data_IF_196577952345
#
_entry.id   IF_196577952345
#
_cell.length_a   1.000
_cell.length_b   1.000
_cell.length_c   1.000
_cell.angle_alpha   90.00
_cell.angle_beta   90.00
_cell.angle_gamma   90.00
#
_symmetry.space_group_name_H-M   'P 1'
#
loop_
_entity.id
_entity.type
_entity.pdbx_description
1 polymer ?
#
# COMPACT_ATOMS: atom_id res chain seq x y z
N UNK A 1 8.56 16.49 12.78
CA UNK A 1 8.63 15.46 13.47
C UNK A 1 10.22 14.67 12.11
N UNK A 2 10.82 14.08 13.04
CA UNK A 2 11.80 13.19 11.73
C UNK A 2 11.27 11.70 11.99
N UNK A 3 11.28 11.67 10.04
CA UNK A 3 10.94 10.15 9.76
C UNK A 3 11.79 9.18 9.33
N UNK A 4 11.95 8.45 10.03
CA UNK A 4 12.89 7.40 9.25
C UNK A 4 12.55 6.38 8.20
N UNK A 5 13.36 6.40 7.11
CA UNK A 5 13.22 4.89 6.04
C UNK A 5 14.05 4.39 5.64
N UNK A 6 14.00 3.04 6.36
CA UNK A 6 15.10 1.98 6.14
C UNK A 6 14.51 1.33 4.82
N UNK A 7 15.30 1.08 3.63
CA UNK A 7 14.59 0.72 2.96
C UNK A 7 14.15 1.82 1.67
N UNK A 8 14.94 2.07 0.85
CA UNK A 8 14.22 2.92 -0.16
C UNK A 8 13.62 2.84 -2.15
N UNK A 9 13.18 1.34 -1.53
CA UNK A 9 13.06 0.81 -2.75
C UNK A 9 11.44 1.47 -3.27
N UNK A 10 10.77 0.63 -4.53
CA UNK A 10 9.38 0.94 -4.65
C UNK A 10 8.51 1.79 -3.50
N UNK A 11 8.25 0.72 -3.02
CA UNK A 11 7.06 1.16 -1.92
C UNK A 11 7.75 2.42 -0.70
N UNK A 12 9.03 1.84 0.02
CA UNK A 12 9.55 2.85 0.87
C UNK A 12 9.82 4.35 0.78
N UNK A 13 9.80 3.93 -0.99
CA UNK A 13 10.54 5.50 -1.59
C UNK A 13 9.34 6.05 -1.87
N UNK A 14 8.06 5.63 -2.15
CA UNK A 14 6.57 6.60 -2.36
C UNK A 14 6.12 6.86 -1.21
N UNK A 15 6.03 6.11 -0.16
CA UNK A 15 5.92 6.41 1.20
C UNK A 15 6.65 7.52 1.92
N UNK A 16 7.44 7.55 1.05
CA UNK A 16 8.64 8.68 1.49
C UNK A 16 8.34 9.74 1.03
N UNK A 17 7.93 10.15 0.02
CA UNK A 17 7.36 10.77 -1.19
C UNK A 17 6.35 11.41 -0.47
N UNK A 18 5.55 10.56 0.34
CA UNK A 18 3.76 11.06 0.40
C UNK A 18 4.27 11.90 2.07
N UNK A 19 5.37 11.47 2.78
CA UNK A 19 5.89 12.07 4.19
C UNK A 19 6.48 13.33 3.63
N UNK A 20 7.03 13.74 2.91
CA UNK A 20 7.74 14.68 2.44
C UNK A 20 7.11 15.84 2.29
N UNK A 21 6.13 15.65 1.13
CA UNK A 21 4.93 16.60 0.97
C UNK A 21 3.80 17.08 2.36
N UNK A 22 3.90 16.27 3.50
CA UNK A 22 3.63 16.44 4.59
C UNK A 22 4.60 17.49 5.42
N UNK A 23 5.74 17.62 5.07
CA UNK A 23 6.55 18.49 5.08
C UNK A 23 7.44 18.28 6.44
N UNK A 24 7.77 16.95 6.70
CA UNK A 24 8.57 16.03 7.52
C UNK A 24 9.88 15.72 7.08
N UNK A 25 11.35 16.02 8.36
CA UNK A 25 12.17 15.80 8.06
C UNK A 25 12.28 14.43 7.82
N UNK A 26 13.16 14.08 6.61
CA UNK A 26 13.52 12.52 6.08
C UNK A 26 14.80 12.32 6.31
N UNK A 27 14.84 10.92 7.43
CA UNK A 27 16.05 10.19 7.87
C UNK A 27 16.10 8.79 6.33
N UNK A 28 16.52 9.00 5.46
CA UNK A 28 16.77 7.79 4.52
C UNK A 28 18.43 6.66 4.68
N UNK A 29 17.87 5.92 4.68
CA UNK A 29 18.55 4.46 4.55
C UNK A 29 18.39 4.04 3.62
N UNK A 30 19.41 2.96 2.96
CA UNK A 30 19.12 1.80 2.19
C UNK A 30 20.53 1.33 1.97
N UNK A 31 20.61 -0.34 2.14
CA UNK A 31 21.40 -1.09 1.74
C UNK A 31 22.53 -0.89 0.11
N UNK A 32 21.59 -0.50 -0.70
CA UNK A 32 22.37 -0.13 -2.28
C UNK A 32 22.16 1.97 -1.57
N UNK A 33 23.15 2.50 -1.43
CA UNK A 33 23.19 3.80 -0.64
C UNK A 33 22.92 4.86 -2.06
N UNK A 34 23.44 4.46 -3.46
CA UNK A 34 22.76 5.87 -4.68
C UNK A 34 21.31 5.75 -4.80
N UNK A 35 20.45 4.45 -4.17
CA UNK A 35 19.27 4.49 -3.73
C UNK A 35 18.66 5.82 -3.16
N UNK A 36 19.38 6.06 -1.69
CA UNK A 36 18.50 6.89 -0.81
C UNK A 36 19.32 8.21 -1.17
N UNK A 37 20.62 8.33 -1.42
CA UNK A 37 20.95 9.39 -2.22
C UNK A 37 20.43 10.22 -3.29
N UNK A 38 19.56 9.53 -4.68
CA UNK A 38 18.85 9.74 -5.10
C UNK A 38 17.51 10.40 -4.66
N UNK A 39 16.84 9.63 -4.15
CA UNK A 39 15.42 10.21 -3.60
C UNK A 39 16.12 11.13 -2.33
N UNK A 40 17.21 11.50 -1.29
CA UNK A 40 17.42 12.38 -0.76
C UNK A 40 17.56 13.74 -1.74
N UNK A 41 18.25 13.55 -3.07
CA UNK A 41 18.15 14.99 -3.82
C UNK A 41 16.97 15.06 -4.34
N UNK A 42 15.96 14.08 -4.04
CA UNK A 42 14.92 14.43 -4.78
C UNK A 42 13.66 15.24 -3.75
N UNK A 43 13.53 14.79 -2.17
CA UNK A 43 12.73 15.22 -1.30
C UNK A 43 13.63 16.37 -0.19
N UNK A 44 15.02 16.16 -0.31
CA UNK A 44 15.84 17.46 1.02
C UNK A 44 15.89 16.36 1.91
N UNK A 45 16.07 15.27 2.08
CA UNK A 45 15.81 14.17 3.30
C UNK A 45 17.34 14.32 3.36
N UNK A 46 18.11 13.66 4.22
CA UNK A 46 19.26 13.24 4.59
C UNK A 46 19.54 11.78 4.82
N UNK A 47 20.68 11.32 3.99
CA UNK A 47 21.06 9.98 3.98
C UNK A 47 21.91 9.43 5.11
N UNK A 48 21.63 8.27 5.55
CA UNK A 48 22.26 8.04 7.03
C UNK A 48 22.52 6.50 6.50
N UNK A 49 23.22 5.86 7.96
CA UNK A 49 22.86 4.56 8.35
C UNK A 49 21.66 4.17 9.04
N UNK A 50 21.27 2.73 9.10
CA UNK A 50 20.11 2.36 9.56
C UNK A 50 20.46 2.52 11.21
N UNK A 51 21.19 2.65 11.55
CA UNK A 51 21.13 2.56 13.27
C UNK A 51 20.87 4.46 13.84
N UNK A 52 21.71 5.07 12.45
CA UNK A 52 21.43 6.74 13.09
C UNK A 52 19.72 6.87 12.91
N UNK A 53 19.06 6.62 11.66
CA UNK A 53 18.02 6.66 11.41
C UNK A 53 16.93 5.87 12.66
N UNK A 54 17.23 4.71 13.29
CA UNK A 54 16.66 4.05 14.67
C UNK A 54 16.97 5.28 15.95
N UNK A 55 17.80 5.92 15.86
CA UNK A 55 18.50 6.58 16.76
C UNK A 55 17.71 8.43 17.02
N UNK A 56 17.85 8.27 15.60
CA UNK A 56 17.18 9.87 15.68
C UNK A 56 15.83 10.22 14.97
N UNK A 57 14.76 8.72 14.74
CA UNK A 57 13.35 9.05 14.29
C UNK A 57 12.52 8.91 15.41
N UNK A 58 11.37 9.32 15.05
CA UNK A 58 10.10 9.56 15.67
C UNK A 58 9.06 8.35 15.32
N UNK A 59 9.21 8.60 14.00
CA UNK A 59 8.77 7.29 13.66
C UNK A 59 9.59 6.76 12.31
N UNK A 60 9.96 4.95 12.48
CA UNK A 60 10.61 4.52 11.47
C UNK A 60 10.02 3.47 10.42
N UNK A 61 10.06 3.55 9.19
CA UNK A 61 9.84 2.79 8.47
C UNK A 61 10.63 1.59 8.16
N UNK A 62 10.53 0.15 7.97
CA UNK A 62 11.03 -0.47 7.39
C UNK A 62 10.49 -1.54 6.53
N UNK A 63 11.19 -0.84 5.12
CA UNK A 63 10.68 -1.08 3.96
C UNK A 63 11.60 -2.28 3.24
N UNK A 64 11.91 -2.73 3.61
CA UNK A 64 12.89 -4.00 3.76
C UNK A 64 11.89 -5.34 3.29
N UNK A 65 12.48 -6.47 2.63
CA UNK A 65 11.66 -7.96 2.27
C UNK A 65 11.91 -8.55 3.55
N UNK A 66 10.72 -9.30 3.29
CA UNK A 66 10.95 -10.08 4.53
C UNK A 66 12.10 -10.87 4.68
N UNK A 67 12.67 -11.64 3.84
CA UNK A 67 13.95 -12.15 4.14
C UNK A 67 15.25 -11.20 4.77
N UNK A 68 15.00 -9.95 4.50
CA UNK A 68 16.26 -9.00 5.13
C UNK A 68 15.48 -8.40 6.34
N UNK A 69 14.67 -8.90 6.84
CA UNK A 69 13.83 -8.09 8.01
C UNK A 69 15.16 -8.80 9.48
N UNK A 70 14.94 -10.02 9.56
CA UNK A 70 15.61 -10.82 10.75
C UNK A 70 17.49 -10.04 11.02
N UNK A 71 17.70 -9.88 9.89
CA UNK A 71 19.48 -9.01 9.91
C UNK A 71 19.52 -7.83 10.17
N UNK A 72 18.55 -7.05 9.33
CA UNK A 72 18.15 -5.68 10.00
C UNK A 72 17.56 -5.55 11.96
N UNK A 73 16.91 -6.66 11.86
CA UNK A 73 16.12 -6.47 13.29
C UNK A 73 17.57 -6.61 14.60
N UNK A 74 18.25 -7.63 14.05
CA UNK A 74 19.47 -8.10 15.14
C UNK A 74 20.24 -6.26 14.86
N UNK A 75 20.47 -6.01 14.12
CA UNK A 75 21.39 -4.50 13.45
C UNK A 75 20.50 -3.21 14.52
N UNK A 76 18.98 -2.98 14.66
CA UNK A 76 18.22 -2.25 15.15
C UNK A 76 17.79 -2.43 16.60
N UNK A 77 17.69 -3.51 16.94
CA UNK A 77 17.14 -4.24 18.51
C UNK A 77 17.97 -3.33 19.80
N UNK A 78 18.85 -3.49 19.28
CA UNK A 78 20.11 -2.73 20.83
C UNK A 78 19.77 -1.06 21.03
N UNK A 79 20.06 -0.38 19.41
CA UNK A 79 19.60 0.77 19.70
C UNK A 79 17.84 1.15 20.17
N UNK A 80 16.98 0.16 19.56
CA UNK A 80 15.80 0.82 19.77
C UNK A 80 14.86 0.62 21.25
N UNK A 81 15.98 -0.65 21.81
CA UNK A 81 15.94 -0.85 23.11
C UNK A 81 16.64 -0.19 24.16
N UNK A 82 17.87 0.74 23.61
CA UNK A 82 18.06 1.97 24.58
C UNK A 82 17.31 2.77 24.73
N UNK A 83 16.29 2.98 23.73
CA UNK A 83 15.34 4.01 23.78
C UNK A 83 14.02 3.89 24.57
N UNK A 84 14.46 2.83 25.03
CA UNK A 84 12.79 2.25 25.91
C UNK A 84 12.60 3.56 27.03
N UNK A 85 11.00 3.77 26.29
CA UNK A 85 10.40 5.02 27.09
C UNK A 85 10.20 6.38 26.15
N UNK A 86 11.03 6.30 24.78
CA UNK A 86 11.26 7.47 23.85
C UNK A 86 11.70 6.68 22.90
N UNK A 87 11.20 5.29 22.33
CA UNK A 87 11.03 4.55 21.07
C UNK A 87 10.13 5.33 20.26
N UNK A 88 11.14 5.21 18.89
CA UNK A 88 10.31 5.34 17.70
C UNK A 88 9.02 4.51 17.12
N UNK A 89 7.87 5.07 16.78
CA UNK A 89 7.03 3.83 16.14
C UNK A 89 7.62 3.00 15.49
N UNK A 90 7.52 1.91 15.39
CA UNK A 90 8.03 1.33 14.21
C UNK A 90 7.47 0.67 13.04
N UNK A 91 7.46 1.23 12.04
CA UNK A 91 6.06 0.52 11.13
C UNK A 91 6.71 -0.25 10.01
N UNK A 92 6.62 -1.44 9.68
CA UNK A 92 7.04 -2.74 9.06
C UNK A 92 5.86 -2.81 7.97
N UNK A 93 6.24 -2.64 6.97
CA UNK A 93 5.59 -2.76 5.51
C UNK A 93 5.93 -4.27 4.79
N UNK A 94 6.64 -5.50 5.95
CA UNK A 94 7.16 -6.72 5.31
C UNK A 94 5.95 -7.90 5.64
N UNK A 95 5.74 -8.42 4.21
CA UNK A 95 4.35 -9.39 3.55
C UNK A 95 4.71 -10.55 4.59
N UNK A 96 3.90 -10.54 5.25
CA UNK A 96 3.57 -12.19 5.97
C UNK A 96 4.57 -12.52 7.48
N UNK A 97 4.58 -11.16 7.76
CA UNK A 97 5.28 -11.01 9.16
C UNK A 97 4.08 -10.01 9.84
N UNK A 98 3.85 -10.52 11.07
CA UNK A 98 3.18 -10.19 12.23
C UNK A 98 3.54 -9.39 13.06
N UNK A 99 2.46 -8.62 13.75
CA UNK A 99 3.13 -7.90 14.75
C UNK A 99 3.96 -9.03 15.82
N UNK A 100 3.26 -9.81 16.27
CA UNK A 100 3.99 -10.82 17.41
C UNK A 100 5.58 -11.28 16.71
N UNK A 101 5.56 -11.43 15.68
CA UNK A 101 7.18 -11.78 15.12
C UNK A 101 7.64 -10.62 15.42
N UNK A 102 7.56 -9.68 14.83
CA UNK A 102 8.41 -8.09 14.80
C UNK A 102 8.73 -7.72 16.50
N UNK A 103 7.72 -8.04 17.21
CA UNK A 103 8.54 -7.71 18.18
C UNK A 103 9.14 -8.34 19.46
N UNK A 104 9.33 -9.84 18.56
CA UNK A 104 10.09 -10.76 19.61
C UNK A 104 11.71 -10.59 18.50
N UNK A 105 11.70 -10.12 17.25
CA UNK A 105 12.61 -9.91 16.64
C UNK A 105 13.27 -8.53 17.20
N UNK A 106 12.68 -7.36 17.30
CA UNK A 106 12.90 -6.35 17.91
C UNK A 106 13.12 -6.63 19.72
N UNK A 107 13.34 -7.30 19.99
CA UNK A 107 13.50 -7.52 21.60
C UNK A 107 11.89 -6.73 22.43
N UNK A 108 10.79 -6.69 22.15
CA UNK A 108 9.84 -6.91 22.81
C UNK A 108 9.36 -5.63 23.64
N UNK A 109 8.10 -5.01 23.60
CA UNK A 109 7.21 -3.75 24.08
C UNK A 109 7.60 -2.74 23.72
N UNK A 110 8.29 -2.47 22.37
CA UNK A 110 7.96 -1.37 21.14
C UNK A 110 6.46 -0.86 20.97
N UNK A 111 6.76 0.41 20.74
CA UNK A 111 4.96 0.35 19.57
C UNK A 111 5.15 0.04 17.91
N UNK A 112 4.73 -0.45 17.73
CA UNK A 112 4.65 -0.92 16.37
C UNK A 112 3.38 -1.20 15.58
N UNK A 113 3.61 -0.59 13.77
CA UNK A 113 2.50 -0.36 12.93
C UNK A 113 2.55 -1.88 12.20
N UNK A 114 2.25 -2.60 11.87
CA UNK A 114 2.47 -2.95 10.51
C UNK A 114 1.47 -2.83 9.41
N UNK A 115 2.15 -2.48 8.51
CA UNK A 115 1.13 -1.50 7.17
C UNK A 115 1.37 -2.36 6.28
N UNK A 116 0.34 -2.59 5.32
CA UNK A 116 -0.18 -3.02 4.04
C UNK A 116 -0.73 -2.16 2.60
N UNK A 117 0.89 -1.26 2.36
CA UNK A 117 0.78 -0.69 1.30
C UNK A 117 0.30 -1.49 -0.42
N UNK A 118 -0.43 -0.18 -1.35
CA UNK A 118 -0.06 -0.86 -2.33
C UNK A 118 0.50 0.44 -3.44
N UNK A 119 0.60 0.12 -4.77
CA UNK A 119 1.36 0.92 -5.67
C UNK A 119 0.91 2.18 -6.39
N UNK A 120 -0.50 2.37 -5.70
CA UNK A 120 -1.22 3.79 -6.08
C UNK A 120 -0.86 4.65 -5.14
N UNK A 121 -0.19 4.56 -4.16
CA UNK A 121 0.50 5.33 -3.23
C UNK A 121 1.76 6.54 -3.95
N UNK A 122 2.14 5.93 -4.75
CA UNK A 122 2.76 6.78 -5.18
C UNK A 122 2.24 8.30 -5.93
N UNK A 123 1.13 8.51 -6.51
CA UNK A 123 0.28 9.32 -6.91
C UNK A 123 -0.46 9.51 -6.15
N UNK A 124 -0.54 9.14 -4.45
CA UNK A 124 -1.34 10.13 -3.72
C UNK A 124 -2.82 8.98 -3.66
N UNK A 125 -3.25 7.87 -4.21
CA UNK A 125 -4.01 7.32 -4.40
C UNK A 125 -4.14 5.52 -3.95
N UNK A 126 -3.10 5.31 -2.47
CA UNK A 126 -2.80 4.22 -2.52
C UNK A 126 -4.27 3.79 -1.09
N UNK A 127 -3.93 2.79 -1.15
CA UNK A 127 -4.52 2.20 0.48
C UNK A 127 -3.64 1.71 0.94
N UNK A 128 -3.69 2.28 2.60
CA UNK A 128 -2.10 1.36 3.08
C UNK A 128 -3.11 0.93 4.39
N UNK A 129 -3.53 -0.42 4.07
CA UNK A 129 -3.88 -1.55 5.47
C UNK A 129 -3.13 -0.77 6.98
N UNK A 130 -3.52 -1.03 7.59
CA UNK A 130 -2.98 -1.36 8.72
C UNK A 130 -3.61 -1.77 10.38
N UNK A 131 -2.36 -2.61 10.87
CA UNK A 131 -2.67 -3.20 12.52
C UNK A 131 -1.42 -2.05 13.33
N UNK A 132 -2.28 -2.02 14.44
CA UNK A 132 -1.09 -1.32 15.59
C UNK A 132 -0.92 -2.39 16.91
N UNK A 133 0.20 -2.17 17.57
CA UNK A 133 0.04 -2.62 19.03
C UNK A 133 1.30 -1.88 19.89
N UNK A 134 0.92 -1.79 21.51
CA UNK A 134 1.81 -0.85 22.01
C UNK A 134 1.65 0.75 21.21
N UNK A 135 0.58 1.45 20.81
CA UNK A 135 0.82 3.23 20.09
C UNK A 135 -0.33 3.61 20.95
N UNK A 136 0.09 4.59 21.15
CA UNK A 136 -0.80 5.26 21.77
C UNK A 136 -1.35 6.31 20.57
N UNK A 137 -2.77 6.96 20.84
CA UNK A 137 -3.59 7.72 20.13
C UNK A 137 -2.69 8.73 19.34
N UNK A 138 -2.11 9.43 20.43
CA UNK A 138 -0.97 10.49 19.79
C UNK A 138 -0.41 10.13 19.00
N UNK A 139 0.43 9.06 18.98
CA UNK A 139 1.15 8.11 17.66
C UNK A 139 0.99 7.77 16.99
N UNK A 140 -0.26 6.90 16.55
CA UNK A 140 -1.07 7.03 15.66
C UNK A 140 -2.08 7.95 15.07
N UNK A 141 -2.49 9.47 15.50
CA UNK A 141 -2.55 9.76 14.71
C UNK A 141 -0.81 10.90 13.88
N UNK A 142 -0.26 10.75 15.08
CA UNK A 142 1.15 11.03 13.80
C UNK A 142 1.71 10.44 12.94
N UNK A 143 1.51 8.99 12.69
CA UNK A 143 1.60 7.99 11.94
C UNK A 143 0.50 8.47 10.93
N UNK A 144 -0.69 8.69 10.50
CA UNK A 144 -2.12 8.99 9.83
C UNK A 144 -1.73 10.34 9.53
N UNK A 145 -0.61 11.22 9.67
CA UNK A 145 -0.90 12.55 9.06
C UNK A 145 0.63 12.48 8.32
N UNK A 146 1.89 11.36 8.95
CA UNK A 146 2.86 11.43 7.83
C UNK A 146 2.26 10.89 6.56
N UNK A 147 1.59 9.94 6.79
CA UNK A 147 0.87 9.38 5.37
C UNK A 147 -0.64 9.69 4.76
N UNK A 148 -0.77 10.76 5.68
CA UNK A 148 -2.34 11.41 4.30
C UNK A 148 -1.93 11.57 3.35
N UNK A 149 -0.65 12.16 2.47
CA UNK A 149 -0.99 12.36 1.20
C UNK A 149 -0.23 10.89 0.54
N UNK A 150 -0.75 9.42 0.93
CA UNK A 150 0.10 8.54 0.60
C UNK A 150 -1.89 7.67 0.00
N UNK A 151 -2.80 7.88 0.65
CA UNK A 151 -4.47 8.14 0.15
C UNK A 151 -4.92 7.40 1.26
N UNK A 152 -6.00 6.14 0.80
CA UNK A 152 -6.13 6.17 2.35
C UNK A 152 -5.87 4.74 3.51
N UNK A 153 -5.86 5.74 4.48
CA UNK A 153 -5.61 4.83 5.91
C UNK A 153 -6.72 4.10 6.34
N UNK A 154 -6.54 2.80 6.29
CA UNK A 154 -7.88 1.56 6.70
C UNK A 154 -7.29 0.68 7.47
N UNK A 155 -7.61 1.30 9.03
CA UNK A 155 -7.10 0.47 10.42
C UNK A 155 -7.86 -1.00 10.07
N UNK A 156 -7.00 -2.29 10.34
CA UNK A 156 -7.77 -3.40 10.38
C UNK A 156 -7.30 -4.27 11.51
N UNK A 157 -8.20 -5.04 12.16
CA UNK A 157 -7.41 -6.34 12.62
C UNK A 157 -6.60 -6.68 11.95
N UNK A 158 -5.52 -7.55 12.43
CA UNK A 158 -3.98 -8.06 11.89
C UNK A 158 -4.19 -9.40 10.94
N UNK A 159 -5.41 -9.79 11.54
CA UNK A 159 -5.58 -11.37 11.26
C UNK A 159 -6.58 -11.20 9.69
N UNK A 160 -7.17 -9.60 9.34
CA UNK A 160 -7.64 -9.63 8.05
C UNK A 160 -7.15 -8.87 7.21
N UNK A 161 -5.57 -8.39 7.35
CA UNK A 161 -4.63 -7.60 6.80
C UNK A 161 -4.25 -8.16 4.92
N UNK A 162 -4.22 -9.78 5.44
CA UNK A 162 -3.89 -10.44 4.52
C UNK A 162 -4.78 -10.96 3.49
N UNK A 163 -6.09 -10.70 3.98
CA UNK A 163 -7.37 -11.39 3.00
C UNK A 163 -7.81 -9.50 2.52
N UNK A 164 -7.35 -8.40 2.93
CA UNK A 164 -7.72 -7.14 2.15
C UNK A 164 -6.47 -6.62 1.32
N UNK A 165 -5.44 -7.59 1.41
CA UNK A 165 -4.12 -7.09 0.85
C UNK A 165 -4.77 -8.09 -0.15
N UNK A 166 -5.46 -9.10 -0.77
CA UNK A 166 -5.69 -9.60 -1.98
C UNK A 166 -6.81 -8.87 -2.67
N UNK A 167 -7.22 -7.77 -2.23
CA UNK A 167 -7.69 -6.80 -2.65
C UNK A 167 -6.94 -5.52 -3.30
N UNK A 168 -6.72 -4.83 -2.07
CA UNK A 168 -6.08 -3.82 -2.69
C UNK A 168 -4.44 -3.79 -2.68
N UNK A 169 -3.51 -4.71 -2.46
CA UNK A 169 -2.35 -5.04 -2.46
C UNK A 169 -2.46 -5.74 -4.44
N UNK A 170 -2.95 -6.75 -4.89
CA UNK A 170 -3.45 -7.39 -5.92
C UNK A 170 -4.15 -6.76 -7.02
N UNK A 171 -5.00 -5.94 -6.53
CA UNK A 171 -6.40 -5.27 -6.84
C UNK A 171 -5.21 -4.22 -8.40
N UNK A 172 -4.09 -3.73 -8.36
CA UNK A 172 -3.79 -2.57 -8.78
C UNK A 172 -3.76 -3.45 -10.05
N UNK A 173 -2.99 -4.45 -10.50
CA UNK A 173 -2.56 -5.73 -11.73
C UNK A 173 -3.90 -6.19 -12.26
N UNK A 174 -5.11 -6.32 -11.55
CA UNK A 174 -6.22 -6.77 -11.95
C UNK A 174 -7.28 -5.26 -12.67
N UNK A 175 -7.33 -3.95 -12.42
CA UNK A 175 -7.18 -2.70 -12.83
C UNK A 175 -7.03 -2.89 -14.12
N UNK A 176 -5.06 -2.81 -14.30
CA UNK A 176 -4.79 -2.83 -15.08
C UNK A 176 -5.13 -3.36 -16.19
N UNK A 177 -5.25 -4.93 -16.24
CA UNK A 177 -5.92 -5.90 -16.92
C UNK A 177 -7.31 -5.55 -17.40
N UNK A 178 -8.21 -4.90 -16.75
CA UNK A 178 -9.29 -4.69 -17.11
C UNK A 178 -9.12 -3.77 -17.74
N UNK A 179 -8.47 -2.34 -17.53
CA UNK A 179 -8.00 -1.09 -18.48
C UNK A 179 -7.84 -1.66 -19.53
N UNK A 180 -6.80 -2.23 -20.02
CA UNK A 180 -6.42 -2.95 -21.31
C UNK A 180 -7.28 -3.42 -21.72
N UNK A 181 -8.15 -4.52 -21.21
CA UNK A 181 -9.33 -5.03 -22.23
C UNK A 181 -10.37 -4.39 -22.58
N UNK A 182 -10.76 -2.89 -21.83
CA UNK A 182 -11.26 -1.95 -22.17
C UNK A 182 -11.12 -1.16 -23.52
N UNK A 183 -9.54 -0.80 -23.57
CA UNK A 183 -8.55 -0.11 -24.58
C UNK A 183 -9.00 -1.00 -25.81
N UNK A 184 -8.67 -2.57 -25.75
CA UNK A 184 -8.74 -3.20 -26.79
C UNK A 184 -10.04 -3.42 -27.41
N UNK A 185 -11.51 -3.18 -26.49
CA UNK A 185 -12.60 -3.50 -27.32
C UNK A 185 -13.09 -1.86 -28.18
N UNK A 186 -11.88 -0.69 -27.55
CA UNK A 186 -11.93 0.80 -28.03
C UNK A 186 -11.33 0.55 -29.48
N UNK A 187 -10.38 -0.31 -29.53
CA UNK A 187 -9.86 -0.48 -30.55
C UNK A 187 -10.38 -1.34 -31.85
N UNK A 188 -11.04 -1.93 -31.44
CA UNK A 188 -12.05 -3.11 -32.47
C UNK A 188 -13.39 -2.48 -32.96
N UNK A 189 -13.70 -1.21 -31.88
CA UNK A 189 -15.00 -0.13 -32.27
C UNK A 189 -13.85 0.61 -32.87
N UNK A 190 -12.60 1.04 -33.72
CA UNK A 190 -12.12 2.13 -34.72
C UNK A 190 -11.43 2.96 -34.00
N UNK A 191 -11.05 3.14 -32.80
CA UNK A 191 -10.37 4.24 -31.65
C UNK A 191 -8.57 3.66 -31.89
N UNK A 192 -7.77 4.65 -31.54
CA UNK A 192 -6.80 4.59 -31.31
C UNK A 192 -6.60 3.70 -29.70
N UNK A 193 -5.22 2.74 -29.88
CA UNK A 193 -5.42 2.24 -28.99
C UNK A 193 -4.93 3.09 -27.69
N UNK A 194 -4.02 4.25 -27.79
CA UNK A 194 -3.17 5.66 -27.00
C UNK A 194 -4.72 6.23 -26.56
N UNK A 195 -5.97 6.18 -27.13
CA UNK A 195 -7.17 7.40 -27.15
C UNK A 195 -7.97 5.87 -26.10
N UNK A 196 -7.84 4.98 -26.75
CA UNK A 196 -8.72 3.90 -25.79
C UNK A 196 -8.19 3.81 -24.42
N UNK A 197 -6.92 3.80 -24.06
CA UNK A 197 -6.10 3.78 -22.92
C UNK A 197 -6.46 4.82 -22.06
N UNK A 198 -6.61 6.08 -22.61
CA UNK A 198 -7.12 7.34 -21.90
C UNK A 198 -8.37 7.04 -21.84
N UNK A 199 -9.27 6.67 -22.55
CA UNK A 199 -10.64 6.73 -21.97
C UNK A 199 -10.97 5.66 -21.08
N UNK A 200 -10.52 4.42 -21.14
CA UNK A 200 -10.48 3.36 -20.34
C UNK A 200 -10.07 3.59 -18.58
N UNK A 201 -9.00 4.73 -18.74
CA UNK A 201 -8.71 5.16 -17.30
C UNK A 201 -9.18 6.27 -16.74
N UNK A 202 -9.80 7.02 -17.14
CA UNK A 202 -10.47 7.83 -16.97
C UNK A 202 -11.92 7.83 -16.91
N UNK A 203 -12.41 6.94 -17.25
CA UNK A 203 -13.98 6.31 -16.85
C UNK A 203 -13.85 5.39 -15.74
N UNK A 204 -12.68 4.41 -15.23
CA UNK A 204 -12.26 3.76 -14.04
C UNK A 204 -12.41 4.63 -12.98
N UNK A 205 -11.24 6.12 -13.18
CA UNK A 205 -11.33 7.12 -12.09
C UNK A 205 -12.84 7.26 -11.77
N UNK A 206 -13.40 7.99 -12.62
CA UNK A 206 -14.30 8.29 -11.97
C UNK A 206 -15.45 7.38 -11.60
N UNK A 207 -15.54 6.57 -12.05
CA UNK A 207 -16.54 5.50 -11.32
C UNK A 207 -15.99 5.09 -10.10
N UNK A 208 -14.84 4.89 -9.58
CA UNK A 208 -13.79 4.79 -8.03
C UNK A 208 -14.62 5.83 -7.32
N UNK A 209 -14.39 7.10 -8.02
CA UNK A 209 -14.73 8.32 -7.41
C UNK A 209 -16.03 8.37 -6.91
N UNK A 210 -16.97 8.04 -7.78
CA UNK A 210 -18.45 7.86 -7.27
C UNK A 210 -18.64 6.69 -6.48
N UNK A 211 -18.60 5.48 -6.04
CA UNK A 211 -18.37 4.13 -5.16
C UNK A 211 -17.95 5.13 -3.99
N UNK A 212 -16.50 5.94 -4.20
CA UNK A 212 -16.10 6.05 -2.35
C UNK A 212 -16.74 7.82 -2.17
N UNK A 213 -17.49 8.51 -2.28
CA UNK A 213 -18.23 9.63 -2.10
C UNK A 213 -19.61 9.35 -2.31
N UNK A 214 -20.01 8.28 -2.86
CA UNK A 214 -21.84 8.13 -2.83
C UNK A 214 -22.00 6.96 -1.91
N UNK A 215 -21.40 6.33 -0.90
CA UNK A 215 -21.94 5.33 -0.38
C UNK A 215 -23.35 4.23 -0.57
N UNK A 216 -23.07 4.24 -2.00
CA UNK A 216 -24.25 3.46 -2.78
C UNK A 216 -23.24 2.24 -3.02
N UNK A 217 -23.83 1.14 -3.17
CA UNK A 217 -23.83 -0.36 -3.33
C UNK A 217 -23.11 -0.25 -4.94
N UNK A 218 -22.48 -1.34 -5.34
CA UNK A 218 -22.00 -0.81 -6.83
C UNK A 218 -22.85 -1.16 -7.79
N UNK A 219 -23.39 -2.67 -7.33
CA UNK A 219 -24.75 -3.33 -8.47
C UNK A 219 -26.27 -1.90 -8.34
N UNK A 220 -26.18 -0.99 -7.44
CA UNK A 220 -26.90 -0.04 -7.49
C UNK A 220 -26.28 1.08 -8.61
N UNK A 221 -25.70 1.47 -8.67
CA UNK A 221 -24.61 1.94 -9.36
C UNK A 221 -24.69 1.82 -10.76
N UNK A 222 -24.01 0.86 -10.82
CA UNK A 222 -24.49 -0.14 -12.45
C UNK A 222 -25.77 -0.17 -13.22
N UNK A 223 -26.64 0.06 -12.28
CA UNK A 223 -28.01 -0.08 -12.95
C UNK A 223 -28.49 0.81 -13.16
N UNK A 224 -28.70 2.33 -12.52
CA UNK A 224 -28.31 3.37 -13.43
C UNK A 224 -27.48 4.17 -14.37
N UNK A 225 -26.66 3.53 -14.34
CA UNK A 225 -25.88 3.33 -16.04
C UNK A 225 -26.78 2.56 -17.11
N UNK A 226 -27.76 1.57 -16.69
CA UNK A 226 -28.24 0.61 -17.73
C UNK A 226 -29.43 1.20 -17.83
N UNK A 227 -29.72 1.81 -18.46
CA UNK A 227 -31.58 2.25 -19.48
C UNK A 227 -31.69 0.89 -19.65
N UNK A 228 -33.60 0.88 -20.30
CA UNK A 228 -33.87 -0.25 -20.35
C UNK A 228 -33.48 -0.25 -21.89
N UNK A 229 -33.07 -1.33 -23.01
CA UNK A 229 -32.77 -1.46 -23.99
C UNK A 229 -31.69 -0.64 -24.75
N UNK A 230 -30.68 -0.24 -23.76
CA UNK A 230 -29.62 0.71 -23.77
C UNK A 230 -28.35 -0.24 -24.34
N UNK A 231 -27.42 0.55 -24.75
CA UNK A 231 -25.81 -0.17 -25.49
C UNK A 231 -25.54 -0.81 -24.25
N UNK A 232 -25.44 -0.25 -22.63
CA UNK A 232 -24.53 -0.54 -21.50
C UNK A 232 -25.36 -1.84 -21.28
N UNK A 233 -26.88 -1.90 -21.09
CA UNK A 233 -27.10 -3.25 -20.24
C UNK A 233 -26.80 -4.68 -21.69
N UNK A 234 -26.64 -4.31 -22.81
CA UNK A 234 -26.67 -5.75 -23.45
C UNK A 234 -24.79 -5.21 -23.07
N UNK A 235 -23.67 -4.81 -23.25
CA UNK A 235 -22.10 -4.96 -22.45
C UNK A 235 -22.32 -5.15 -21.00
N UNK A 236 -23.15 -5.28 -20.13
CA UNK A 236 -22.90 -5.93 -18.78
C UNK A 236 -23.53 -7.27 -18.93
N UNK A 237 -24.48 -7.41 -19.91
CA UNK A 237 -24.80 -9.01 -19.85
C UNK A 237 -23.85 -9.72 -20.86
N UNK A 238 -22.55 -9.11 -21.95
CA UNK A 238 -21.98 -9.88 -22.45
C UNK A 238 -21.07 -10.32 -21.49
N UNK A 239 -20.16 -9.21 -20.29
CA UNK A 239 -19.75 -9.57 -19.25
C UNK A 239 -20.37 -10.62 -18.49
N UNK A 240 -21.19 -10.72 -18.35
CA UNK A 240 -21.67 -12.03 -17.53
C UNK A 240 -21.68 -13.29 -17.78
N UNK A 241 -22.21 -13.01 -18.97
CA UNK A 241 -22.03 -14.38 -20.14
C UNK A 241 -20.29 -14.80 -20.08
N UNK A 242 -19.77 -14.11 -20.19
CA UNK A 242 -18.21 -14.49 -20.29
C UNK A 242 -17.66 -14.77 -18.89
N UNK A 243 -18.63 -14.87 -18.04
CA UNK A 243 -17.91 -14.90 -16.71
C UNK A 243 -17.11 -14.42 -15.56
N UNK A 244 -17.39 -12.70 -16.05
CA UNK A 244 -16.39 -12.01 -15.55
C UNK A 244 -16.49 -11.98 -13.72
N UNK A 245 -17.72 -11.89 -13.08
CA UNK A 245 -18.18 -11.84 -11.85
C UNK A 245 -17.35 -13.02 -11.14
N UNK A 246 -17.15 -14.24 -11.78
CA UNK A 246 -16.57 -15.09 -10.69
C UNK A 246 -15.03 -15.76 -11.50
N UNK A 247 -14.57 -14.76 -12.52
CA UNK A 247 -12.95 -14.58 -13.06
C UNK A 247 -12.61 -13.58 -11.98
N UNK A 248 -12.90 -12.79 -11.73
CA UNK A 248 -12.51 -11.61 -11.02
C UNK A 248 -12.83 -12.40 -9.35
N UNK A 249 -13.38 -12.67 -8.59
CA UNK A 249 -13.74 -13.89 -7.53
C UNK A 249 -12.64 -14.83 -7.24
N UNK A 250 -12.45 -15.37 -8.56
CA UNK A 250 -11.44 -16.47 -8.56
C UNK A 250 -10.16 -15.43 -8.42
N UNK A 251 -9.61 -14.25 -8.99
CA UNK A 251 -8.35 -13.91 -8.93
C UNK A 251 -8.06 -13.60 -7.80
N UNK A 252 -8.79 -13.12 -6.72
CA UNK A 252 -8.77 -12.69 -5.40
C UNK A 252 -8.39 -13.77 -4.60
N UNK A 253 -9.55 -14.69 -4.65
CA UNK A 253 -9.31 -16.27 -3.58
C UNK A 253 -7.86 -16.77 -4.11
N UNK A 254 -7.26 -16.93 -5.46
CA UNK A 254 -5.71 -17.32 -5.51
C UNK A 254 -5.20 -16.20 -4.97
N UNK A 255 -5.45 -14.85 -5.26
CA UNK A 255 -4.02 -14.12 -4.78
C UNK A 255 -3.72 -14.27 -2.78
N UNK A 256 -5.16 -14.18 -2.26
CA UNK A 256 -5.35 -14.96 -0.63
C UNK A 256 -4.51 -16.06 -0.48
N UNK A 257 -5.09 -17.36 -1.17
CA UNK A 257 -4.22 -18.51 -0.90
C UNK A 257 -3.23 -18.66 -1.01
N UNK A 258 -2.44 -17.66 -1.54
CA UNK A 258 -1.24 -17.57 -2.14
C UNK A 258 -0.86 -16.81 -0.82
N UNK A 259 -0.91 -16.10 -0.63
CA UNK A 259 -0.58 -15.14 0.73
C UNK A 259 -0.61 -16.04 1.54
N UNK A 260 -1.48 -16.61 2.25
CA UNK A 260 -1.82 -17.97 3.05
C UNK A 260 -0.75 -18.60 2.94
N UNK A 261 0.03 -19.44 1.60
CA UNK A 261 1.16 -20.31 1.35
C UNK A 261 1.98 -20.07 1.91
N UNK A 262 2.42 -18.66 1.92
CA UNK A 262 3.92 -17.56 1.89
C UNK A 262 3.67 -17.40 3.45
N UNK A 263 3.01 -17.38 4.41
CA UNK A 263 2.72 -16.92 5.86
C UNK A 263 3.39 -18.15 6.41
N UNK A 264 2.88 -19.24 5.89
CA UNK A 264 2.72 -20.67 6.65
C UNK A 264 4.25 -21.49 6.09
N UNK A 265 4.99 -20.76 5.63
CA UNK A 265 5.95 -21.23 5.23
C UNK A 265 7.69 -20.05 5.45
N UNK A 266 7.42 -19.13 5.91
CA UNK A 266 8.30 -18.54 6.92
C UNK A 266 8.10 -18.95 8.74
#
# INVERSE_FOLDING_TARGET
>A
MKVGFIGTGNMGGALARAAAKGGHTLLLANRTPAKAEALAKELGGTVCQNAVAAEAAELLFLGVKPQGLPGLAEELAPVLQARKGNAPVVVSMATAVTLRELDAMLGGGLPLIRIMPNTPAAVGAGTILYAAQNVTDAQLDAFRAVLAQAGLLLPLPEEKIDAASAISGCGPAFCFQFADALALGGVRAGLSYPDACRLAAQTMLGAAEMLLQGGEAPDVLKMRVCSPAGTTIEGVLALEQGGFSYTVQNAVTAAYRRTVEMTRKG
#
